data_IF_337706150936
#
_entry.id   IF_337706150936
#
_cell.length_a   1.000
_cell.length_b   1.000
_cell.length_c   1.000
_cell.angle_alpha   90.00
_cell.angle_beta   90.00
_cell.angle_gamma   90.00
#
_symmetry.space_group_name_H-M   'P 1'
#
loop_
_entity.id
_entity.type
_entity.pdbx_description
1 polymer ?
#
# COMPACT_ATOMS: atom_id res chain seq x y z
N UNK A 1 12.92 8.88 57.69
CA UNK A 1 13.32 8.03 56.95
C UNK A 1 11.98 8.03 55.72
N UNK A 2 12.30 8.63 54.62
CA UNK A 2 11.32 8.37 54.01
C UNK A 2 11.93 7.68 52.56
N UNK A 3 11.14 6.33 52.42
CA UNK A 3 11.28 5.34 51.32
C UNK A 3 10.31 6.25 50.20
N UNK A 4 11.00 6.34 49.26
CA UNK A 4 10.43 6.91 47.88
C UNK A 4 10.51 5.68 47.06
N UNK A 5 9.29 5.19 46.51
CA UNK A 5 8.94 3.93 45.98
C UNK A 5 9.09 4.27 44.07
N UNK A 6 10.04 4.23 43.49
CA UNK A 6 10.30 4.22 41.74
C UNK A 6 9.54 3.70 41.13
N UNK A 7 8.32 3.28 41.07
CA UNK A 7 7.60 2.45 40.10
C UNK A 7 8.07 2.45 38.79
N UNK A 8 9.13 1.62 37.85
CA UNK A 8 9.44 0.89 36.75
C UNK A 8 8.08 0.84 36.50
N UNK A 9 7.63 1.86 35.01
CA UNK A 9 6.72 1.64 34.68
C UNK A 9 6.96 1.04 32.96
N UNK A 10 7.24 -0.52 32.89
CA UNK A 10 7.24 -1.21 31.79
C UNK A 10 5.95 -0.79 30.81
N UNK A 11 6.54 0.24 29.65
CA UNK A 11 6.10 0.38 28.75
C UNK A 11 5.97 -0.47 27.91
N UNK A 12 5.34 -1.88 27.11
CA UNK A 12 4.74 -2.68 26.07
C UNK A 12 5.33 -2.02 24.83
N UNK A 13 6.29 -2.98 25.03
CA UNK A 13 7.44 -2.90 24.15
C UNK A 13 6.35 -3.85 22.79
N UNK A 14 5.54 -3.40 21.77
CA UNK A 14 4.72 -3.59 20.74
C UNK A 14 5.57 -4.47 19.98
N UNK A 15 6.61 -6.05 19.83
CA UNK A 15 7.61 -6.64 19.30
C UNK A 15 6.09 -6.80 18.01
N UNK A 16 6.68 -6.01 17.18
CA UNK A 16 6.03 -5.84 15.67
C UNK A 16 6.77 -6.98 15.17
N UNK A 17 6.13 -8.04 15.59
CA UNK A 17 6.83 -9.38 14.83
C UNK A 17 6.66 -8.80 13.36
N UNK A 18 8.16 -8.99 12.59
CA UNK A 18 8.42 -8.80 11.33
C UNK A 18 8.02 -10.00 10.88
N UNK A 19 6.93 -9.76 9.81
CA UNK A 19 6.88 -11.30 8.69
C UNK A 19 7.57 -11.28 8.18
N UNK A 20 8.57 -12.49 8.61
CA UNK A 20 9.76 -12.60 7.90
C UNK A 20 9.54 -13.47 6.93
N UNK A 21 9.25 -12.54 5.27
CA UNK A 21 8.98 -13.34 4.45
C UNK A 21 10.13 -14.24 4.04
N UNK A 22 10.62 -15.59 4.35
CA UNK A 22 11.61 -16.25 3.44
C UNK A 22 12.03 -15.74 2.49
N UNK A 23 13.25 -15.45 2.25
CA UNK A 23 13.96 -15.05 1.07
C UNK A 23 13.06 -15.90 -0.01
N UNK A 24 12.42 -15.61 -1.02
CA UNK A 24 11.62 -16.49 -1.99
C UNK A 24 12.00 -16.76 -3.02
N UNK A 25 13.30 -16.09 -3.22
CA UNK A 25 14.15 -16.32 -4.62
C UNK A 25 14.05 -15.43 -5.22
N UNK A 26 13.06 -14.16 -5.01
CA UNK A 26 12.88 -12.98 -6.25
C UNK A 26 13.10 -11.67 -5.45
N UNK A 27 14.04 -11.78 -4.55
CA UNK A 27 14.11 -10.41 -3.24
C UNK A 27 15.11 -9.53 -3.93
N UNK A 28 16.32 -10.01 -5.02
CA UNK A 28 17.31 -9.51 -6.16
C UNK A 28 16.03 -8.37 -7.34
N UNK A 29 15.28 -9.18 -7.97
CA UNK A 29 14.20 -8.46 -8.83
C UNK A 29 13.74 -7.64 -8.00
N UNK A 30 12.94 -7.61 -6.71
CA UNK A 30 12.63 -6.62 -5.65
C UNK A 30 13.08 -5.51 -6.01
N UNK A 31 14.69 -5.92 -5.43
CA UNK A 31 15.45 -4.93 -5.28
C UNK A 31 15.51 -3.81 -6.18
N UNK A 32 15.87 -4.50 -7.22
CA UNK A 32 16.54 -3.98 -8.86
C UNK A 32 14.87 -2.71 -9.30
N UNK A 33 13.87 -3.75 -9.13
CA UNK A 33 12.79 -2.94 -8.89
C UNK A 33 12.39 -1.21 -8.25
N UNK A 34 12.83 -1.34 -7.36
CA UNK A 34 13.04 -0.23 -6.21
C UNK A 34 14.18 0.23 -6.68
N UNK A 35 15.01 0.22 -7.30
CA UNK A 35 16.26 0.97 -7.39
C UNK A 35 15.61 1.68 -8.85
N UNK A 36 14.90 1.02 -10.07
CA UNK A 36 14.68 2.19 -11.13
C UNK A 36 13.38 2.61 -10.79
N UNK A 37 12.21 2.78 -9.09
CA UNK A 37 11.69 3.23 -9.06
C UNK A 37 12.09 4.66 -9.00
N UNK A 38 13.29 4.62 -7.64
CA UNK A 38 13.90 5.81 -7.45
C UNK A 38 14.41 6.33 -8.61
N UNK A 39 15.23 5.46 -9.49
CA UNK A 39 15.55 6.23 -10.90
C UNK A 39 14.51 7.37 -11.11
N UNK A 40 13.44 6.67 -11.44
CA UNK A 40 11.97 7.38 -12.29
C UNK A 40 11.85 8.96 -11.55
N UNK A 41 11.84 8.66 -10.22
CA UNK A 41 11.41 9.53 -9.50
C UNK A 41 12.60 10.89 -9.56
N UNK A 42 13.54 10.57 -9.78
CA UNK A 42 14.57 11.54 -9.78
C UNK A 42 14.61 11.82 -11.55
N UNK A 43 14.64 11.35 -12.20
CA UNK A 43 13.90 11.43 -13.33
C UNK A 43 12.97 12.55 -13.93
N UNK A 44 11.71 12.44 -13.21
CA UNK A 44 10.95 13.13 -12.67
C UNK A 44 10.57 14.13 -12.45
N UNK A 45 11.51 14.55 -11.82
CA UNK A 45 11.65 15.29 -10.39
C UNK A 45 10.88 17.02 -10.60
N UNK A 46 11.05 17.10 -11.92
CA UNK A 46 10.69 18.48 -12.92
C UNK A 46 9.08 18.89 -12.88
N UNK A 47 8.95 17.89 -12.80
CA UNK A 47 7.07 17.93 -13.35
C UNK A 47 6.67 17.62 -11.63
N UNK A 48 6.99 16.47 -11.67
CA UNK A 48 6.51 16.18 -9.68
C UNK A 48 6.62 16.80 -9.37
N UNK A 49 7.58 17.68 -8.96
CA UNK A 49 7.88 18.24 -7.79
C UNK A 49 8.27 17.52 -6.55
N UNK A 50 9.06 15.97 -6.72
CA UNK A 50 9.18 14.96 -5.75
C UNK A 50 10.76 14.70 -6.69
N UNK A 51 11.76 14.99 -5.51
CA UNK A 51 13.30 14.73 -5.73
C UNK A 51 13.74 13.04 -4.92
N UNK A 52 12.91 12.59 -3.84
CA UNK A 52 12.87 11.36 -3.18
C UNK A 52 12.03 10.90 -2.90
N UNK A 53 11.78 9.96 -2.76
CA UNK A 53 10.75 8.75 -1.55
C UNK A 53 10.80 9.19 0.04
N UNK A 54 10.54 8.30 1.01
CA UNK A 54 10.27 8.35 2.14
C UNK A 54 11.22 7.31 1.97
N UNK A 55 12.40 6.79 3.38
CA UNK A 55 12.39 5.96 3.67
C UNK A 55 11.43 3.84 3.57
N UNK A 56 10.37 4.86 4.66
CA UNK A 56 9.14 3.89 4.66
C UNK A 56 8.58 3.51 3.52
N UNK A 57 8.39 4.29 2.48
CA UNK A 57 7.76 3.74 1.23
C UNK A 57 8.91 2.82 0.12
N UNK A 58 10.27 3.17 0.43
CA UNK A 58 11.36 2.20 -0.46
C UNK A 58 10.93 1.07 0.55
N UNK A 59 11.66 0.82 1.76
CA UNK A 59 10.98 -0.11 2.90
C UNK A 59 10.18 -1.07 2.48
N UNK A 60 8.98 -0.47 2.63
CA UNK A 60 7.65 -1.29 2.49
C UNK A 60 7.69 -1.76 0.85
N UNK A 61 8.04 -0.96 0.17
CA UNK A 61 7.95 -2.22 -1.43
C UNK A 61 9.08 -2.73 -1.29
N UNK A 62 10.58 -2.66 -0.94
CA UNK A 62 11.45 -4.13 -1.16
C UNK A 62 10.86 -4.79 -0.26
N UNK A 63 10.00 -5.04 0.63
CA UNK A 63 9.20 -6.22 2.24
C UNK A 63 8.23 -7.05 1.30
N UNK A 64 7.38 -5.91 0.25
CA UNK A 64 6.17 -6.66 -0.04
C UNK A 64 6.27 -7.25 -1.56
N UNK A 65 6.09 -8.30 -1.45
CA UNK A 65 6.30 -9.43 -2.61
C UNK A 65 5.27 -9.02 -3.82
N UNK A 66 5.88 -8.25 -4.58
CA UNK A 66 4.16 -7.59 -6.01
C UNK A 66 3.86 -8.80 -6.71
N UNK A 67 4.62 -10.09 -6.76
CA UNK A 67 4.55 -11.78 -7.63
C UNK A 67 3.32 -11.82 -6.87
N UNK A 68 3.03 -12.29 -5.89
CA UNK A 68 1.85 -12.42 -4.91
C UNK A 68 0.48 -11.74 -5.48
N UNK A 69 0.89 -10.35 -6.21
CA UNK A 69 -0.55 -9.99 -6.34
C UNK A 69 -0.76 -9.91 -7.78
N UNK A 70 0.08 -10.82 -8.87
CA UNK A 70 -0.20 -10.75 -10.21
C UNK A 70 -0.94 -12.10 -10.39
N UNK A 71 -1.52 -12.15 -11.87
CA UNK A 71 -1.79 -14.06 -12.05
C UNK A 71 -0.46 -14.53 -12.27
N UNK A 72 0.09 -16.00 -11.77
CA UNK A 72 0.62 -16.48 -11.80
C UNK A 72 1.81 -16.71 -13.45
N UNK A 73 1.00 -16.38 -14.44
CA UNK A 73 1.62 -16.52 -15.65
C UNK A 73 1.93 -15.12 -15.98
N UNK A 74 1.86 -14.05 -15.26
CA UNK A 74 2.40 -12.78 -14.87
C UNK A 74 3.35 -12.55 -14.33
N UNK A 75 3.79 -13.37 -13.59
CA UNK A 75 5.04 -13.21 -11.95
C UNK A 75 6.28 -12.97 -12.91
N UNK A 76 6.54 -13.88 -13.86
CA UNK A 76 8.09 -13.22 -14.72
C UNK A 76 8.46 -11.79 -14.70
N UNK A 77 7.54 -11.10 -14.87
CA UNK A 77 7.44 -9.26 -14.81
C UNK A 77 6.76 -8.83 -14.07
N UNK A 78 6.17 -8.97 -12.58
CA UNK A 78 5.92 -8.82 -11.84
C UNK A 78 6.97 -7.34 -11.11
N UNK A 79 8.41 -7.53 -11.24
CA UNK A 79 9.28 -6.61 -10.91
C UNK A 79 9.95 -5.85 -12.47
N UNK A 80 8.88 -5.94 -13.36
CA UNK A 80 9.14 -4.44 -13.80
C UNK A 80 8.35 -3.46 -13.20
N UNK A 81 9.17 -2.19 -13.84
CA UNK A 81 8.37 -1.05 -13.77
C UNK A 81 7.05 -0.70 -14.72
N UNK A 82 6.34 -1.98 -14.79
CA UNK A 82 4.98 -1.48 -15.83
C UNK A 82 3.45 -2.26 -14.73
N UNK A 83 2.81 -1.10 -15.57
CA UNK A 83 1.37 -2.13 -15.25
C UNK A 83 1.02 -3.22 -15.80
N UNK A 84 0.49 -4.17 -14.67
CA UNK A 84 0.26 -5.55 -15.57
C UNK A 84 -1.42 -6.06 -15.12
N UNK A 85 -2.28 -6.77 -16.27
CA UNK A 85 -3.17 -6.90 -16.05
C UNK A 85 -3.61 -7.93 -14.83
N UNK A 86 -5.15 -7.53 -14.35
CA UNK A 86 -5.17 -8.34 -12.98
C UNK A 86 -6.36 -9.18 -13.41
N UNK A 87 -7.16 -9.19 -14.52
CA UNK A 87 -8.62 -9.75 -15.03
C UNK A 87 -9.57 -8.16 -15.29
N UNK A 88 -10.77 -8.67 -15.77
CA UNK A 88 -11.89 -7.80 -15.86
C UNK A 88 -11.59 -6.41 -16.42
N UNK A 89 -10.68 -6.70 -17.29
CA UNK A 89 -9.99 -5.41 -17.94
C UNK A 89 -9.19 -4.15 -16.71
N UNK A 90 -8.70 -5.23 -15.87
CA UNK A 90 -8.26 -3.89 -14.86
C UNK A 90 -6.45 -4.16 -14.78
N UNK A 91 -5.82 -3.44 -14.61
CA UNK A 91 -4.51 -3.75 -14.45
C UNK A 91 -4.12 -3.37 -12.91
N UNK A 92 -3.11 -3.55 -12.11
CA UNK A 92 -1.81 -3.10 -11.31
C UNK A 92 -1.76 -1.64 -11.87
N UNK A 93 -1.39 -0.97 -10.82
CA UNK A 93 -0.88 0.42 -10.98
C UNK A 93 0.94 0.09 -11.42
N UNK A 94 1.40 0.55 -11.92
CA UNK A 94 3.20 0.59 -12.63
C UNK A 94 3.40 1.19 -10.95
N UNK A 95 4.90 0.31 -10.71
CA UNK A 95 6.06 0.53 -9.24
C UNK A 95 6.12 2.34 -9.05
N UNK A 96 6.09 2.62 -9.81
CA UNK A 96 6.39 4.19 -10.20
C UNK A 96 5.32 5.05 -9.54
N UNK A 97 4.01 4.68 -10.59
CA UNK A 97 3.25 5.14 -10.13
C UNK A 97 2.58 5.24 -8.08
N UNK A 98 2.88 4.50 -7.72
CA UNK A 98 2.28 3.50 -6.85
C UNK A 98 3.50 4.40 -5.64
N UNK A 99 4.52 4.56 -5.90
CA UNK A 99 4.77 5.01 -5.24
C UNK A 99 5.30 6.55 -5.02
N UNK A 100 4.97 6.98 -6.31
CA UNK A 100 4.83 8.44 -6.98
C UNK A 100 3.21 9.28 -5.62
N UNK A 101 2.24 8.46 -6.14
CA UNK A 101 0.71 8.60 -5.26
C UNK A 101 0.95 8.38 -3.47
N UNK A 102 1.37 7.38 -2.94
CA UNK A 102 2.15 7.37 -2.07
C UNK A 102 2.59 8.27 -1.25
N UNK A 103 3.94 8.80 -2.15
CA UNK A 103 4.90 9.99 -1.32
C UNK A 103 3.79 11.47 -1.30
N UNK A 104 3.08 11.98 -2.70
CA UNK A 104 2.16 12.78 -2.67
C UNK A 104 1.14 13.38 -1.93
N UNK A 105 0.48 11.30 -1.37
CA UNK A 105 -0.33 11.62 -0.54
C UNK A 105 0.47 12.18 1.47
N UNK A 106 1.59 11.84 1.63
CA UNK A 106 1.70 12.08 2.68
C UNK A 106 1.35 11.25 4.00
N UNK A 107 1.48 10.34 3.83
CA UNK A 107 0.61 9.00 4.61
C UNK A 107 1.95 9.04 5.53
N UNK A 108 1.13 8.79 6.65
CA UNK A 108 1.79 8.89 8.01
C UNK A 108 1.37 7.21 9.25
N UNK A 109 2.06 7.10 9.58
CA UNK A 109 1.57 6.10 10.78
C UNK A 109 0.60 5.84 11.74
N UNK A 110 -0.13 7.32 12.02
CA UNK A 110 -1.11 7.58 12.36
C UNK A 110 -2.35 8.12 11.16
N UNK A 111 -2.17 8.09 10.47
CA UNK A 111 -3.12 7.91 9.65
C UNK A 111 -4.09 6.90 9.38
N UNK A 112 -5.48 7.37 8.64
CA UNK A 112 -6.54 6.46 8.30
C UNK A 112 -6.53 7.22 6.47
N UNK A 113 -6.34 5.95 5.80
CA UNK A 113 -6.42 5.95 4.55
C UNK A 113 -7.41 5.41 3.65
N UNK A 114 -8.10 6.66 2.85
CA UNK A 114 -9.15 5.93 2.12
C UNK A 114 -8.80 5.71 0.26
N UNK A 115 -8.50 4.50 -0.38
CA UNK A 115 -8.11 4.49 -1.28
C UNK A 115 -9.71 3.73 -2.18
N UNK A 116 -9.64 4.17 -3.63
CA UNK A 116 -10.34 3.39 -4.28
C UNK A 116 -9.77 2.72 -5.35
N UNK A 117 -10.53 1.64 -6.11
CA UNK A 117 -9.59 0.95 -6.88
C UNK A 117 -8.53 0.12 -6.43
N UNK A 118 -8.99 -0.62 -5.16
CA UNK A 118 -8.35 -1.72 -4.80
C UNK A 118 -7.64 -2.53 -6.01
N UNK A 119 -7.91 -3.07 -6.86
CA UNK A 119 -7.48 -4.10 -7.89
C UNK A 119 -7.08 -5.35 -7.14
N UNK A 120 -5.75 -5.80 -7.24
CA UNK A 120 -5.04 -6.84 -6.96
C UNK A 120 -4.97 -6.76 -5.40
N UNK A 121 -5.00 -5.32 -4.98
CA UNK A 121 -4.58 -5.07 -3.46
C UNK A 121 -3.32 -4.66 -2.87
N UNK A 122 -2.30 -4.71 -4.16
CA UNK A 122 -0.71 -4.34 -3.76
C UNK A 122 -0.30 -3.16 -3.10
N UNK A 123 -0.97 -2.09 -3.92
CA UNK A 123 -1.14 -0.82 -3.41
C UNK A 123 -1.47 -0.12 -2.11
N UNK A 124 -2.74 -1.06 -1.42
CA UNK A 124 -3.34 -1.10 -0.33
C UNK A 124 -2.48 -1.82 0.99
N UNK A 125 -1.99 -2.60 0.41
CA UNK A 125 -0.59 -3.36 1.02
C UNK A 125 0.59 -2.65 1.55
N UNK A 126 0.89 -1.96 0.50
CA UNK A 126 2.00 -0.43 0.59
C UNK A 126 1.42 -0.14 1.62
N UNK A 127 0.15 1.18 0.95
CA UNK A 127 -0.41 1.75 2.45
C UNK A 127 -0.60 1.42 3.94
N UNK A 128 -0.89 0.13 4.13
CA UNK A 128 -0.88 -0.48 5.12
C UNK A 128 0.47 -0.82 5.76
N UNK A 129 1.44 -0.70 5.61
CA UNK A 129 2.53 -0.40 5.92
C UNK A 129 3.38 0.54 6.62
N UNK A 130 2.17 1.70 6.05
CA UNK A 130 2.40 3.42 6.31
C UNK A 130 1.88 3.86 7.06
N UNK A 131 0.36 3.05 7.27
CA UNK A 131 -0.48 3.94 8.09
C UNK A 131 -1.28 3.23 9.17
N UNK A 132 -1.91 3.43 9.96
CA UNK A 132 -2.42 2.92 11.09
C UNK A 132 -3.85 1.92 10.67
N UNK A 133 -4.23 2.52 9.45
CA UNK A 133 -5.57 1.83 8.54
C UNK A 133 -5.77 2.24 7.64
N UNK A 134 -5.83 1.29 6.84
CA UNK A 134 -6.08 1.38 5.02
C UNK A 134 -8.22 1.16 4.99
N UNK A 135 -8.15 1.48 3.97
CA UNK A 135 -10.09 1.55 4.26
C UNK A 135 -9.68 1.50 2.10
N UNK A 136 -9.84 0.61 1.84
CA UNK A 136 -10.04 0.34 0.05
C UNK A 136 -10.98 0.03 -0.39
N UNK A 137 -11.45 0.39 -1.45
CA UNK A 137 -13.08 0.07 -2.29
C UNK A 137 -12.37 0.00 -3.89
N UNK A 138 -13.48 -1.59 -3.99
CA UNK A 138 -13.21 -1.62 -5.55
C UNK A 138 -14.78 -1.98 -6.21
N UNK A 139 -15.16 -1.80 -7.78
CA UNK A 139 -16.03 -1.65 -7.86
C UNK A 139 -16.35 -2.88 -8.90
N UNK A 140 -15.54 -3.63 -9.46
CA UNK A 140 -15.30 -4.84 -9.57
C UNK A 140 -15.49 -5.93 -8.74
N UNK A 141 -16.83 -6.59 -8.30
CA UNK A 141 -16.63 -7.68 -7.37
C UNK A 141 -15.83 -8.75 -7.35
N UNK A 142 -15.56 -9.59 -8.47
CA UNK A 142 -14.30 -10.87 -8.17
C UNK A 142 -13.21 -10.40 -7.91
N UNK A 143 -13.00 -8.85 -8.30
CA UNK A 143 -11.26 -8.18 -7.65
C UNK A 143 -11.38 -7.58 -5.99
N UNK A 144 -12.12 -7.48 -5.36
CA UNK A 144 -12.72 -7.08 -3.94
C UNK A 144 -12.20 -8.38 -3.50
N UNK A 145 -13.30 -9.42 -3.60
CA UNK A 145 -13.46 -10.67 -3.36
C UNK A 145 -11.45 -11.33 -3.35
N UNK A 146 -11.21 -10.85 -4.37
CA UNK A 146 -9.77 -12.12 -4.38
C UNK A 146 -8.60 -11.16 -3.73
N UNK A 147 -9.13 -9.22 -3.49
CA UNK A 147 -7.91 -8.74 -2.60
C UNK A 147 -8.48 -9.24 -1.24
N UNK A 148 -9.23 -9.32 -0.68
CA UNK A 148 -9.74 -9.44 0.73
C UNK A 148 -9.22 -10.63 0.58
N UNK A 149 -9.33 -11.61 0.53
CA UNK A 149 -8.94 -12.96 1.02
C UNK A 149 -7.48 -13.06 0.92
N UNK A 150 -6.75 -12.48 -0.52
CA UNK A 150 -5.45 -12.60 -0.54
C UNK A 150 -4.63 -11.61 0.86
N UNK A 151 -5.44 -10.32 0.95
CA UNK A 151 -4.34 -9.36 1.72
C UNK A 151 -4.83 -10.56 3.05
N UNK A 152 -5.78 -11.21 3.80
CA UNK A 152 -6.38 -11.59 5.00
C UNK A 152 -5.19 -12.82 5.42
N UNK A 153 -4.95 -13.97 3.62
CA UNK A 153 -3.66 -14.62 3.95
C UNK A 153 -2.86 -14.36 4.40
N UNK A 154 -2.49 -12.83 3.59
CA UNK A 154 -0.97 -12.30 3.63
C UNK A 154 -0.76 -11.84 5.19
N UNK A 155 -1.76 -11.68 6.04
CA UNK A 155 -1.67 -11.30 7.79
C UNK A 155 -1.44 -9.52 7.86
N UNK A 156 -2.01 -8.94 6.85
CA UNK A 156 -2.51 -7.63 6.54
C UNK A 156 -4.14 -7.20 7.83
N UNK A 157 -3.87 -7.07 8.64
CA UNK A 157 -5.05 -6.75 10.00
C UNK A 157 -5.14 -5.61 9.81
N UNK A 158 -4.77 -4.39 9.49
CA UNK A 158 -5.24 -3.00 9.48
C UNK A 158 -5.40 -2.63 8.17
N UNK A 159 -5.94 -3.34 7.46
CA UNK A 159 -6.72 -3.39 6.15
C UNK A 159 -8.05 -3.70 5.97
N UNK A 160 -8.86 -3.20 5.41
CA UNK A 160 -10.05 -3.57 4.76
C UNK A 160 -10.83 -3.08 4.14
N UNK A 161 -10.99 -3.69 2.77
CA UNK A 161 -11.47 -4.26 1.17
C UNK A 161 -12.78 -4.31 1.22
N UNK A 162 -13.49 -3.63 0.22
CA UNK A 162 -14.76 -3.63 0.30
C UNK A 162 -15.39 -3.27 -1.02
N UNK A 163 -15.79 -4.43 -1.51
CA UNK A 163 -17.20 -4.37 -3.30
C UNK A 163 -17.90 -3.15 -3.07
N UNK A 164 -18.00 -1.69 -3.33
CA UNK A 164 -17.70 -0.73 -3.29
C UNK A 164 -18.02 0.17 -4.92
N UNK A 165 -18.93 1.16 -4.80
CA UNK A 165 -18.61 2.33 -5.96
C UNK A 165 -17.55 3.59 -4.85
N UNK A 166 -16.32 3.89 -5.73
CA UNK A 166 -15.64 4.76 -4.40
C UNK A 166 -16.04 5.84 -4.30
N UNK A 167 -16.52 6.05 -5.76
CA UNK A 167 -17.68 7.60 -5.50
C UNK A 167 -18.50 8.47 -4.17
N UNK A 168 -18.96 7.04 -3.88
CA UNK A 168 -19.69 7.56 -2.74
C UNK A 168 -19.16 7.50 -1.48
N UNK A 169 -17.93 7.31 -1.14
CA UNK A 169 -16.73 7.56 -0.23
C UNK A 169 -17.54 5.94 0.80
N UNK A 170 -16.99 6.13 2.23
CA UNK A 170 -17.37 5.24 2.92
C UNK A 170 -17.74 5.98 4.49
N UNK A 171 -18.45 6.93 4.19
CA UNK A 171 -18.79 7.99 6.10
C UNK A 171 -18.60 6.94 7.06
N UNK A 172 -19.08 5.85 7.12
CA UNK A 172 -18.90 5.01 8.57
C UNK A 172 -17.74 4.99 8.54
N UNK A 173 -16.39 4.81 7.82
CA UNK A 173 -15.54 4.60 8.28
C UNK A 173 -14.38 5.96 8.15
N UNK A 174 -14.66 6.69 8.30
CA UNK A 174 -14.24 8.23 8.19
C UNK A 174 -14.69 8.85 9.78
N UNK A 175 -13.78 9.94 9.68
CA UNK A 175 -12.96 10.62 8.59
C UNK A 175 -11.31 10.13 8.29
N UNK A 176 -11.07 10.50 7.23
CA UNK A 176 -10.01 10.21 6.52
C UNK A 176 -8.44 11.05 6.42
N UNK A 177 -7.54 10.72 6.43
CA UNK A 177 -6.42 11.99 6.71
C UNK A 177 -5.92 11.92 5.63
N UNK A 178 -5.94 11.05 4.70
CA UNK A 178 -5.06 10.78 3.44
C UNK A 178 -6.49 10.22 2.34
N UNK A 179 -6.08 10.41 1.46
CA UNK A 179 -7.20 9.74 -0.22
C UNK A 179 -6.50 9.67 -1.24
N UNK A 180 -6.42 8.31 -1.98
CA UNK A 180 -5.37 8.07 -3.08
C UNK A 180 -7.32 7.26 -3.80
N UNK A 181 -7.10 8.25 -5.14
CA UNK A 181 -7.80 7.95 -6.27
C UNK A 181 -7.23 7.94 -7.18
N UNK A 182 -7.50 6.49 -7.47
CA UNK A 182 -6.50 5.46 -9.02
C UNK A 182 -7.94 5.73 -10.10
N UNK A 183 -8.68 5.94 -10.17
CA UNK A 183 -10.20 6.42 -11.26
C UNK A 183 -9.96 7.47 -11.72
N UNK A 184 -10.37 8.28 -13.38
CA UNK A 184 -11.17 8.87 -13.48
C UNK A 184 -12.53 9.42 -12.74
N UNK A 185 -12.21 10.08 -11.97
CA UNK A 185 -13.80 10.61 -12.12
C UNK A 185 -14.43 12.47 -12.01
N UNK A 186 -15.19 12.33 -11.74
CA UNK A 186 -15.97 14.24 -12.20
C UNK A 186 -15.43 14.68 -11.43
N UNK A 187 -15.89 14.57 -10.02
CA UNK A 187 -15.52 15.45 -8.84
C UNK A 187 -14.64 14.20 -7.57
N UNK A 188 -14.11 15.30 -6.45
CA UNK A 188 -13.51 14.17 -5.48
C UNK A 188 -14.88 13.37 -4.82
N UNK A 189 -14.64 12.43 -4.00
CA UNK A 189 -15.90 11.72 -3.21
C UNK A 189 -16.21 12.44 -2.02
N UNK A 190 -17.40 12.83 -1.38
CA UNK A 190 -17.74 13.25 -0.38
C UNK A 190 -17.35 12.34 0.69
N UNK A 191 -16.52 12.58 1.64
CA UNK A 191 -16.16 11.19 2.57
C UNK A 191 -16.58 11.68 4.09
#
# INVERSE_FOLDING_TARGET
MRITLVALILSPIVLWSSISHADDGQTSLRMDMVEQVIANIVRTQHETRVSTLDPAIVAAMQDIPRHEFVPEELRPFSYFDIPLPVGYEQNTSQPYLIALMTQLAGVDKNDRVFETGTGSGYHAAILSRLAARVISVEVVKPLADSAARRLKKMGYTNLEVRHADGFYGWKERGPFDAMIIKEAVPQIPAT
#
